data_IF_643128017144
#
_entry.id   IF_643128017144
#
_cell.length_a   1.000
_cell.length_b   1.000
_cell.length_c   1.000
_cell.angle_alpha   90.00
_cell.angle_beta   90.00
_cell.angle_gamma   90.00
#
_symmetry.space_group_name_H-M   'P 1'
#
loop_
_entity.id
_entity.type
_entity.pdbx_description
1 polymer ?
#
# COMPACT_ATOMS: atom_id res chain seq x y z
N UNK A 1 13.85 27.44 13.83
CA UNK A 1 14.63 26.88 12.73
C UNK A 1 15.83 25.80 14.17
N UNK A 2 15.30 24.94 14.26
CA UNK A 2 16.27 24.30 14.66
C UNK A 2 17.09 23.52 13.87
N UNK A 3 18.56 23.22 14.09
CA UNK A 3 19.81 22.57 12.86
C UNK A 3 19.60 21.18 12.61
N UNK A 4 19.63 20.49 11.68
CA UNK A 4 19.22 19.13 11.49
C UNK A 4 20.46 18.59 12.62
N UNK A 5 19.62 17.17 12.58
CA UNK A 5 20.73 16.26 13.33
C UNK A 5 21.42 15.68 11.70
N UNK A 6 22.45 15.87 12.00
CA UNK A 6 23.18 15.04 10.92
C UNK A 6 23.80 13.89 11.19
N UNK A 7 23.72 12.55 10.91
CA UNK A 7 24.02 11.53 11.03
C UNK A 7 25.41 10.94 10.01
N UNK A 8 26.61 11.25 9.90
CA UNK A 8 27.24 11.17 8.91
C UNK A 8 28.51 10.22 9.58
N UNK A 9 28.63 9.26 8.57
CA UNK A 9 29.86 7.85 8.48
C UNK A 9 29.11 6.94 9.67
N UNK A 10 27.92 7.01 10.44
CA UNK A 10 27.44 5.92 11.09
C UNK A 10 26.72 4.91 10.52
N UNK A 11 27.22 3.75 10.39
CA UNK A 11 26.88 2.51 9.97
C UNK A 11 25.20 2.56 10.01
N UNK A 12 24.61 2.91 10.97
CA UNK A 12 23.02 2.94 11.98
C UNK A 12 23.08 4.03 13.03
N UNK A 13 21.76 4.27 13.19
CA UNK A 13 21.44 5.16 14.72
C UNK A 13 20.44 4.01 15.25
N UNK A 14 20.15 4.79 16.44
CA UNK A 14 19.05 4.46 17.10
C UNK A 14 18.21 5.24 18.26
N UNK A 15 17.29 5.65 18.61
CA UNK A 15 16.00 6.44 19.37
C UNK A 15 15.01 5.29 20.18
N UNK A 16 15.25 5.97 21.31
CA UNK A 16 14.42 4.74 22.18
C UNK A 16 13.97 5.54 23.29
N UNK A 17 12.21 4.96 23.00
CA UNK A 17 11.80 5.69 24.16
C UNK A 17 11.59 7.34 24.14
N UNK A 18 11.62 7.73 23.70
CA UNK A 18 11.95 9.46 22.67
C UNK A 18 10.76 9.99 22.00
N UNK A 19 10.69 11.88 22.58
CA UNK A 19 10.06 11.95 21.77
C UNK A 19 10.17 12.88 21.05
N UNK A 20 10.26 13.22 19.99
CA UNK A 20 11.10 13.67 18.34
C UNK A 20 9.83 14.69 18.27
N UNK A 21 10.35 16.26 18.29
CA UNK A 21 9.26 17.39 17.72
C UNK A 21 9.91 18.36 16.99
N UNK A 22 9.43 18.41 15.54
CA UNK A 22 9.81 19.70 15.12
C UNK A 22 11.24 19.09 14.76
N UNK A 23 11.83 17.92 14.72
CA UNK A 23 13.32 17.43 14.39
C UNK A 23 13.31 16.89 13.07
N UNK A 24 14.63 17.00 12.43
CA UNK A 24 15.10 17.15 11.01
C UNK A 24 16.75 15.87 11.04
N UNK A 25 16.18 14.58 10.74
CA UNK A 25 16.85 13.66 10.68
C UNK A 25 17.46 13.65 9.43
N UNK A 26 18.68 13.68 9.13
CA UNK A 26 19.31 13.42 7.89
C UNK A 26 20.61 12.23 7.68
N UNK A 27 20.19 11.24 7.87
CA UNK A 27 21.35 10.33 8.09
C UNK A 27 21.92 10.14 6.20
N UNK A 28 23.22 10.00 6.07
CA UNK A 28 23.89 9.45 4.73
C UNK A 28 25.25 8.26 4.95
N UNK A 29 25.04 7.25 3.78
CA UNK A 29 25.72 6.48 4.09
C UNK A 29 25.36 5.52 5.03
N UNK A 30 24.29 5.16 5.42
CA UNK A 30 23.70 4.21 6.33
C UNK A 30 23.71 2.70 5.68
N UNK A 31 24.36 1.74 6.24
CA UNK A 31 24.80 0.52 6.27
C UNK A 31 23.69 -0.46 7.23
N UNK A 32 23.07 -1.56 7.22
CA UNK A 32 22.35 -2.04 8.24
C UNK A 32 21.50 -1.74 8.62
N UNK A 33 20.81 -2.12 9.55
CA UNK A 33 19.62 -1.69 10.47
C UNK A 33 19.73 -0.49 11.55
N UNK A 34 19.20 0.83 11.11
CA UNK A 34 18.71 1.73 12.54
C UNK A 34 17.45 2.07 13.01
N UNK A 35 17.19 1.77 14.45
CA UNK A 35 15.88 1.26 15.35
C UNK A 35 15.82 2.30 15.62
N UNK A 36 14.21 2.64 15.63
CA UNK A 36 13.52 3.88 16.05
C UNK A 36 12.41 3.33 17.08
N UNK A 37 12.18 3.14 18.35
CA UNK A 37 11.92 2.31 19.37
C UNK A 37 10.74 2.92 20.17
N UNK A 38 9.26 2.74 20.40
CA UNK A 38 8.67 3.29 21.64
C UNK A 38 9.02 5.09 21.05
N UNK A 39 8.88 5.71 20.13
CA UNK A 39 9.02 6.81 19.91
C UNK A 39 8.00 7.47 19.47
N UNK A 40 7.51 8.77 19.68
CA UNK A 40 6.67 9.79 19.65
C UNK A 40 7.39 10.53 18.14
N UNK A 41 6.91 10.94 17.07
CA UNK A 41 7.04 11.28 15.98
C UNK A 41 6.47 12.49 15.69
N UNK A 42 6.59 13.56 15.80
CA UNK A 42 5.72 14.98 15.86
C UNK A 42 6.01 15.82 14.66
N UNK A 43 6.03 16.02 13.15
CA UNK A 43 6.16 17.07 12.32
C UNK A 43 8.06 17.14 12.32
N UNK A 44 8.08 15.46 12.20
CA UNK A 44 9.74 14.67 11.84
C UNK A 44 9.78 15.16 10.62
N UNK A 45 11.09 15.09 9.95
CA UNK A 45 11.39 14.51 8.82
C UNK A 45 12.99 14.11 8.66
N UNK A 46 12.87 12.75 8.39
CA UNK A 46 13.42 11.76 8.35
C UNK A 46 13.74 11.20 7.28
N UNK A 47 15.51 11.98 6.66
CA UNK A 47 15.75 11.65 5.37
C UNK A 47 16.65 10.69 5.76
N UNK A 48 16.55 9.13 4.74
CA UNK A 48 17.91 8.52 4.89
C UNK A 48 18.58 8.16 3.51
N UNK A 49 19.57 8.17 3.38
CA UNK A 49 20.20 7.61 1.72
C UNK A 49 21.32 6.32 2.75
N UNK A 50 20.72 5.16 1.83
CA UNK A 50 21.57 4.40 2.09
C UNK A 50 20.76 2.99 1.26
N UNK A 51 21.20 2.66 0.34
CA UNK A 51 19.99 1.41 -0.92
C UNK A 51 20.23 -0.04 0.04
N UNK A 52 20.92 -0.43 0.77
CA UNK A 52 21.44 -1.53 1.67
C UNK A 52 20.64 -1.22 3.21
N UNK A 53 20.38 -0.54 3.85
CA UNK A 53 19.95 -0.05 4.61
C UNK A 53 18.58 0.31 5.06
N UNK A 54 18.03 -0.71 6.63
CA UNK A 54 16.64 -0.88 6.95
C UNK A 54 16.65 0.20 8.09
N UNK A 55 15.57 1.63 8.14
CA UNK A 55 14.84 1.96 8.95
C UNK A 55 14.02 1.18 9.63
N UNK A 56 14.11 0.53 11.00
CA UNK A 56 12.62 -0.48 11.60
C UNK A 56 11.96 0.53 12.35
N UNK A 57 11.53 0.96 12.96
CA UNK A 57 10.04 1.67 13.49
C UNK A 57 9.24 1.05 14.34
N UNK A 58 9.38 0.87 15.78
CA UNK A 58 8.47 -0.20 16.44
C UNK A 58 7.86 0.50 17.55
N UNK A 59 6.73 0.27 17.77
CA UNK A 59 5.68 0.35 18.92
C UNK A 59 5.57 1.84 19.25
N UNK A 60 5.61 2.79 17.89
CA UNK A 60 5.63 3.80 18.13
C UNK A 60 4.36 5.12 17.42
N UNK A 61 4.46 6.19 17.23
CA UNK A 61 3.55 7.01 17.03
C UNK A 61 3.86 8.09 16.26
N UNK A 62 3.64 8.19 14.52
CA UNK A 62 3.95 9.39 13.78
C UNK A 62 3.11 9.80 12.91
N UNK A 63 3.43 11.12 13.63
CA UNK A 63 2.18 12.23 13.17
C UNK A 63 2.63 13.65 12.58
N UNK A 64 1.68 13.93 12.14
CA UNK A 64 2.39 14.88 10.73
C UNK A 64 3.73 14.69 10.36
N UNK A 65 4.17 13.85 10.38
CA UNK A 65 5.89 13.66 9.56
C UNK A 65 5.89 13.14 8.38
N UNK A 66 7.03 13.25 7.56
CA UNK A 66 7.77 12.53 6.31
C UNK A 66 8.93 12.00 6.66
N UNK A 67 8.90 10.96 5.76
CA UNK A 67 9.43 9.68 6.23
C UNK A 67 10.41 9.56 4.64
N UNK A 68 11.39 9.37 4.28
CA UNK A 68 12.24 9.24 2.80
C UNK A 68 13.09 8.18 3.55
N UNK A 69 13.76 7.13 2.37
CA UNK A 69 14.81 6.60 2.83
C UNK A 69 14.91 6.19 1.24
N UNK A 70 16.37 5.78 0.62
CA UNK A 70 16.75 5.16 -0.50
C UNK A 70 16.79 3.92 -0.47
N UNK A 71 16.58 3.13 0.86
CA UNK A 71 16.84 1.49 1.48
C UNK A 71 15.10 1.04 1.81
N UNK A 72 15.04 0.27 2.94
CA UNK A 72 13.83 -0.11 3.32
C UNK A 72 13.37 0.39 4.60
N UNK A 73 11.78 0.94 4.75
CA UNK A 73 11.39 0.85 6.15
C UNK A 73 10.84 -0.35 6.44
N UNK A 74 10.44 -0.52 8.03
CA UNK A 74 10.46 -1.53 7.89
C UNK A 74 9.00 -0.98 9.78
N UNK A 75 8.23 -0.77 9.57
CA UNK A 75 7.34 -0.11 10.50
C UNK A 75 6.58 -1.14 11.05
N UNK A 76 6.51 -1.52 12.67
CA UNK A 76 6.21 -2.63 12.88
C UNK A 76 5.15 -2.01 14.20
N UNK A 77 3.98 -2.16 14.31
CA UNK A 77 2.83 -2.26 15.62
C UNK A 77 2.78 -0.67 16.12
N UNK A 78 2.72 0.31 14.45
CA UNK A 78 3.03 1.75 15.04
C UNK A 78 1.54 2.16 14.20
N UNK A 79 1.36 3.47 14.53
CA UNK A 79 0.15 4.29 14.30
C UNK A 79 1.14 5.53 13.79
N UNK A 80 0.08 5.29 12.44
CA UNK A 80 0.98 6.65 11.60
C UNK A 80 -0.32 7.51 10.97
N UNK A 81 -0.28 8.96 11.40
CA UNK A 81 -1.54 9.35 11.09
C UNK A 81 -0.57 11.12 10.67
N UNK A 82 -1.38 11.32 9.40
CA UNK A 82 -1.01 12.72 8.35
C UNK A 82 0.27 12.69 8.07
N UNK A 83 0.98 11.77 7.82
CA UNK A 83 1.87 11.35 7.48
C UNK A 83 2.74 10.94 5.83
N UNK A 84 3.55 11.38 5.31
CA UNK A 84 4.12 10.61 4.32
C UNK A 84 5.04 10.02 4.49
N UNK A 85 5.30 8.88 3.54
CA UNK A 85 6.06 7.65 3.48
C UNK A 85 6.87 7.59 2.27
N UNK A 86 7.98 7.04 1.69
CA UNK A 86 8.55 6.87 0.65
C UNK A 86 9.67 5.94 0.78
N UNK A 87 10.10 5.06 0.54
CA UNK A 87 11.43 4.20 0.42
C UNK A 87 11.28 3.86 -1.49
N UNK A 88 12.57 3.80 -1.49
CA UNK A 88 13.17 2.92 -3.31
C UNK A 88 13.38 1.46 -2.89
N UNK A 89 13.14 1.20 -1.87
CA UNK A 89 13.55 -0.47 -2.05
C UNK A 89 12.53 -0.91 -1.76
N UNK A 90 11.93 -0.75 -0.24
CA UNK A 90 11.04 -1.87 0.13
C UNK A 90 10.13 -0.41 1.40
N UNK A 91 8.87 -0.83 1.30
CA UNK A 91 8.21 -0.20 2.68
C UNK A 91 7.08 -1.88 2.86
N UNK A 92 7.62 -1.77 3.95
CA UNK A 92 7.08 -3.12 4.92
C UNK A 92 6.27 -2.31 6.07
N UNK A 93 5.30 -2.30 6.21
CA UNK A 93 4.06 -2.11 7.49
C UNK A 93 3.48 -3.23 7.80
N UNK A 94 4.63 -3.85 8.92
CA UNK A 94 3.61 -5.24 10.00
C UNK A 94 2.78 -4.52 11.28
N UNK A 95 1.43 -5.06 11.10
CA UNK A 95 0.33 -4.11 12.39
C UNK A 95 0.33 -2.81 12.58
N UNK A 96 -0.95 -2.64 13.24
CA UNK A 96 -1.30 -0.92 13.50
C UNK A 96 -2.07 -0.52 12.41
N UNK A 97 -2.01 1.01 12.43
CA UNK A 97 -2.99 1.92 12.21
C UNK A 97 -2.02 3.15 10.80
N UNK A 98 -2.87 2.94 9.84
CA UNK A 98 -2.34 3.87 8.82
C UNK A 98 -3.64 5.06 8.59
N UNK A 99 -4.02 6.21 8.84
CA UNK A 99 -4.64 7.09 8.72
C UNK A 99 -4.04 8.31 8.09
N UNK A 100 -5.32 9.06 7.30
CA UNK A 100 -5.30 10.09 6.97
C UNK A 100 -3.49 10.55 5.84
N UNK A 101 -2.81 9.24 5.63
CA UNK A 101 -1.10 9.77 5.02
C UNK A 101 -1.06 9.19 3.83
N UNK A 102 -0.12 9.28 2.87
CA UNK A 102 -0.02 8.99 1.81
C UNK A 102 1.52 8.05 1.55
N UNK A 103 1.19 7.47 0.38
CA UNK A 103 2.26 6.33 0.38
C UNK A 103 2.84 6.59 -1.21
N UNK A 104 3.90 7.38 -1.41
CA UNK A 104 4.87 7.63 -2.94
C UNK A 104 5.59 6.53 -3.01
N UNK A 105 5.35 5.84 -4.24
CA UNK A 105 5.88 4.79 -4.67
C UNK A 105 6.70 4.98 -5.77
N UNK A 106 7.96 4.99 -5.81
CA UNK A 106 8.93 4.77 -7.29
C UNK A 106 8.99 3.24 -7.65
N UNK A 107 9.76 3.56 -9.21
CA UNK A 107 9.50 2.29 -9.76
C UNK A 107 10.60 1.06 -8.79
N UNK A 108 9.91 0.06 -9.23
CA UNK A 108 10.73 -1.33 -8.83
C UNK A 108 10.48 -1.62 -7.02
N UNK A 109 9.58 -0.95 -6.13
CA UNK A 109 9.34 -0.78 -4.53
C UNK A 109 8.52 -1.99 -4.43
N UNK A 110 8.84 -2.89 -3.10
CA UNK A 110 7.60 -3.59 -2.92
C UNK A 110 7.27 -2.95 -1.64
N UNK A 111 5.65 -2.54 -1.51
CA UNK A 111 4.83 -2.84 -0.91
C UNK A 111 4.51 -3.52 0.19
N UNK A 112 4.46 -3.71 1.30
CA UNK A 112 3.89 -4.82 2.23
C UNK A 112 3.21 -4.45 3.27
N UNK A 113 1.62 -4.46 3.26
CA UNK A 113 1.03 -3.98 4.17
C UNK A 113 0.11 -5.27 4.51
N UNK A 114 0.89 -6.11 6.28
CA UNK A 114 0.02 -6.73 6.65
C UNK A 114 -0.18 -6.50 7.64
N UNK A 115 -1.40 -6.86 8.11
CA UNK A 115 -2.01 -6.94 9.59
C UNK A 115 -2.28 -5.20 9.73
N UNK A 116 -2.43 -4.29 8.65
CA UNK A 116 -2.71 -3.17 8.50
C UNK A 116 -4.11 -2.60 8.56
N UNK A 117 -4.40 -1.68 9.53
CA UNK A 117 -5.95 -0.89 9.46
C UNK A 117 -5.34 0.45 8.65
N UNK A 118 -6.04 0.69 7.36
CA UNK A 118 -5.68 1.88 6.65
C UNK A 118 -7.02 2.61 6.01
N UNK A 119 -6.98 4.06 6.95
CA UNK A 119 -7.93 4.36 6.35
C UNK A 119 -7.70 6.39 5.98
N UNK A 120 -8.51 6.15 5.07
CA UNK A 120 -8.01 7.40 4.41
C UNK A 120 -6.40 7.59 3.69
N UNK A 121 -6.25 6.44 3.28
CA UNK A 121 -4.81 6.62 2.89
C UNK A 121 -4.82 6.50 1.44
N UNK A 122 -3.82 7.75 0.76
CA UNK A 122 -3.71 7.64 -0.47
C UNK A 122 -2.21 7.35 -1.05
N UNK A 123 -2.45 5.94 -1.62
CA UNK A 123 -1.36 5.00 -2.13
C UNK A 123 -0.96 5.17 -3.76
N UNK A 124 0.08 5.87 -4.40
CA UNK A 124 0.30 5.98 -5.18
C UNK A 124 1.95 5.74 -6.10
N UNK A 125 1.73 4.93 -6.47
CA UNK A 125 3.10 4.80 -7.77
C UNK A 125 2.73 5.28 -9.02
N UNK A 126 2.35 6.41 -9.55
CA UNK A 126 2.06 7.32 -10.52
C UNK A 126 2.68 6.41 -11.97
N UNK A 127 1.99 5.12 -12.31
CA UNK A 127 2.10 4.88 -13.48
C UNK A 127 2.89 3.97 -12.63
N UNK A 128 4.21 3.61 -12.30
CA UNK A 128 5.19 2.74 -11.87
C UNK A 128 4.82 1.14 -11.81
N UNK A 129 6.00 0.50 -12.37
CA UNK A 129 5.48 -0.87 -12.10
C UNK A 129 6.70 -1.18 -10.38
N UNK A 130 5.70 -1.58 -9.75
CA UNK A 130 5.94 -2.47 -8.32
C UNK A 130 6.88 -3.90 -8.40
N UNK A 131 8.14 -4.19 -8.11
CA UNK A 131 7.86 -5.33 -7.59
C UNK A 131 7.72 -6.16 -7.32
N UNK A 132 6.53 -5.69 -6.18
CA UNK A 132 5.94 -7.08 -5.27
C UNK A 132 4.96 -5.90 -4.70
N UNK A 133 3.79 -6.67 -4.34
CA UNK A 133 2.54 -5.99 -3.67
C UNK A 133 2.39 -7.38 -3.14
N UNK A 134 1.69 -7.42 -1.35
CA UNK A 134 1.45 -7.78 -0.09
C UNK A 134 0.47 -7.07 0.37
N UNK A 135 -0.96 -6.66 0.29
CA UNK A 135 -1.85 -6.17 0.88
C UNK A 135 -2.77 -6.95 2.04
N UNK A 136 -2.54 -7.22 3.08
CA UNK A 136 -3.51 -8.16 4.11
C UNK A 136 -3.77 -7.55 5.25
N UNK A 137 -5.65 -7.42 4.89
CA UNK A 137 -5.91 -6.26 6.24
C UNK A 137 -7.27 -5.62 5.76
N UNK A 138 -7.51 -4.26 5.79
CA UNK A 138 -8.30 -3.70 5.70
C UNK A 138 -8.31 -2.08 4.99
N UNK A 139 -8.80 -1.86 4.27
CA UNK A 139 -8.58 -0.27 3.32
C UNK A 139 -9.82 0.04 3.68
N UNK A 140 -10.14 1.18 4.33
CA UNK A 140 -11.27 2.30 4.08
C UNK A 140 -11.01 3.62 3.96
N UNK A 141 -11.96 3.99 2.76
CA UNK A 141 -11.71 5.45 1.98
C UNK A 141 -10.47 5.56 1.33
N UNK A 142 -9.73 4.57 1.26
CA UNK A 142 -7.92 4.56 0.77
C UNK A 142 -8.48 5.07 -0.87
N UNK A 143 -7.00 5.43 -1.54
CA UNK A 143 -7.01 6.39 -3.30
C UNK A 143 -6.23 5.17 -3.20
N UNK A 144 -6.02 4.52 -4.25
CA UNK A 144 -5.08 3.19 -5.00
C UNK A 144 -5.19 4.50 -6.74
N UNK A 145 -3.77 4.58 -6.81
CA UNK A 145 -3.58 5.28 -8.15
C UNK A 145 -2.72 4.54 -8.80
N UNK A 146 -2.64 4.30 -10.21
CA UNK A 146 -1.32 4.28 -10.94
C UNK A 146 -0.62 2.80 -10.63
N UNK A 147 -1.26 1.87 -9.51
CA UNK A 147 -0.41 0.33 -9.63
C UNK A 147 -0.55 -0.15 -10.41
N UNK A 148 0.82 -0.16 -10.63
CA UNK A 148 1.61 -1.52 -11.71
C UNK A 148 1.80 -2.68 -11.02
N UNK A 149 1.36 -4.12 -10.93
CA UNK A 149 2.28 -5.00 -10.51
C UNK A 149 1.73 -6.01 -11.14
N UNK A 150 3.28 -7.06 -10.83
CA UNK A 150 3.57 -7.82 -12.22
C UNK A 150 3.47 -9.27 -11.24
N UNK A 151 3.49 -9.01 -10.02
CA UNK A 151 2.76 -10.35 -9.37
C UNK A 151 2.73 -9.60 -7.61
N UNK A 152 2.02 -10.35 -6.98
CA UNK A 152 1.31 -10.17 -5.65
C UNK A 152 0.31 -11.22 -5.32
N UNK A 153 -0.05 -10.35 -3.49
CA UNK A 153 -0.81 -10.73 -2.60
C UNK A 153 -1.69 -10.00 -1.89
N UNK A 154 -3.21 -9.78 -2.44
CA UNK A 154 -4.07 -9.24 -2.00
C UNK A 154 -4.91 -10.66 -0.95
N UNK A 155 -5.42 -10.09 0.49
CA UNK A 155 -5.62 -10.62 1.22
C UNK A 155 -6.72 -9.60 2.29
N UNK A 156 -7.70 -8.72 1.32
CA UNK A 156 -7.67 -7.36 1.88
C UNK A 156 -9.53 -7.32 1.69
N UNK A 157 -9.88 -6.39 2.79
CA UNK A 157 -11.74 -6.42 2.62
C UNK A 157 -11.03 -4.62 2.02
N UNK A 158 -11.50 -4.28 0.89
CA UNK A 158 -11.33 -3.07 0.50
C UNK A 158 -12.80 -1.93 0.25
N UNK A 159 -12.68 -0.81 1.60
CA UNK A 159 -14.35 -0.59 1.15
C UNK A 159 -14.22 0.77 1.18
N UNK A 160 -14.95 1.32 0.64
CA UNK A 160 -15.38 2.98 0.23
C UNK A 160 -14.68 3.43 -0.15
N UNK A 161 -13.49 2.38 -1.25
CA UNK A 161 -12.17 3.67 -1.46
C UNK A 161 -12.21 3.07 -3.19
N UNK A 162 -11.04 4.30 -3.77
CA UNK A 162 -10.67 4.21 -5.11
C UNK A 162 -9.88 3.64 -5.31
N UNK A 163 -9.98 2.70 -6.74
CA UNK A 163 -9.06 2.22 -7.27
C UNK A 163 -9.27 2.60 -9.02
N UNK A 164 -7.81 3.58 -9.38
CA UNK A 164 -8.11 4.24 -10.53
C UNK A 164 -6.73 4.25 -11.09
N UNK A 165 -6.63 3.67 -13.00
CA UNK A 165 -5.62 3.23 -12.90
C UNK A 165 -4.81 2.49 -12.86
N UNK A 166 -5.29 1.59 -11.83
CA UNK A 166 -4.40 0.27 -11.50
C UNK A 166 -4.51 -1.07 -12.56
N UNK A 167 -3.51 -1.84 -12.80
CA UNK A 167 -3.19 -2.95 -13.46
C UNK A 167 -2.31 -4.15 -12.50
N UNK A 168 -3.39 -4.85 -12.69
CA UNK A 168 -2.60 -6.34 -11.80
C UNK A 168 -3.11 -7.11 -12.46
N UNK A 169 -1.14 -8.18 -12.62
CA UNK A 169 -1.18 -8.86 -13.52
C UNK A 169 -0.32 -10.08 -12.33
N UNK A 170 -0.61 -11.56 -12.55
CA UNK A 170 -0.36 -12.41 -12.03
C UNK A 170 -0.80 -12.51 -10.46
N UNK A 171 -1.41 -11.96 -9.94
CA UNK A 171 -2.11 -11.31 -8.29
C UNK A 171 -2.86 -12.34 -7.88
N UNK A 172 -2.91 -12.80 -6.60
CA UNK A 172 -3.74 -13.54 -5.61
C UNK A 172 -4.52 -12.54 -5.13
N UNK A 173 -6.04 -12.59 -5.49
CA UNK A 173 -7.22 -12.22 -4.77
C UNK A 173 -8.40 -13.08 -4.48
N UNK A 174 -7.75 -14.13 -4.24
CA UNK A 174 -8.54 -15.20 -3.62
C UNK A 174 -9.28 -15.06 -2.11
N UNK A 175 -10.36 -14.80 -2.56
CA UNK A 175 -11.72 -14.47 -1.34
C UNK A 175 -11.55 -13.07 -1.16
N UNK A 176 -11.02 -12.02 -1.74
CA UNK A 176 -10.77 -10.68 -1.64
C UNK A 176 -12.39 -9.90 -1.84
N UNK A 177 -12.83 -9.00 -0.72
CA UNK A 177 -14.08 -8.36 -0.60
C UNK A 177 -13.85 -6.94 -1.21
N UNK A 178 -14.28 -6.50 -2.18
CA UNK A 178 -14.65 -4.94 -2.86
C UNK A 178 -15.59 -4.61 -2.37
N UNK A 179 -15.96 -3.71 -1.73
CA UNK A 179 -17.17 -3.14 -0.82
C UNK A 179 -17.69 -1.59 -1.50
N UNK A 180 -18.69 -1.38 -1.98
CA UNK A 180 -18.97 0.17 -2.35
C UNK A 180 -17.62 0.96 -2.95
N UNK A 181 -17.03 0.12 -3.54
CA UNK A 181 -15.79 1.32 -4.42
C UNK A 181 -15.72 1.40 -5.35
N UNK A 182 -15.48 2.66 -6.16
CA UNK A 182 -15.19 3.17 -7.78
C UNK A 182 -14.27 2.78 -8.21
N UNK A 183 -14.31 2.13 -9.21
CA UNK A 183 -13.32 1.31 -10.05
C UNK A 183 -13.48 2.59 -11.30
N UNK A 184 -11.93 2.60 -11.65
CA UNK A 184 -11.80 3.49 -12.96
C UNK A 184 -10.62 3.08 -13.56
N UNK A 185 -10.57 2.66 -14.55
CA UNK A 185 -9.94 1.74 -15.40
C UNK A 185 -8.92 1.13 -14.58
N UNK A 186 -9.42 0.10 -14.29
CA UNK A 186 -8.83 -1.24 -13.32
C UNK A 186 -8.75 -2.24 -14.47
N UNK A 187 -7.76 -3.16 -14.63
CA UNK A 187 -7.33 -3.92 -14.97
C UNK A 187 -7.11 -5.17 -14.14
N UNK A 188 -7.44 -6.57 -14.73
CA UNK A 188 -6.63 -7.86 -13.75
C UNK A 188 -6.46 -8.93 -15.14
N UNK A 189 -5.28 -9.10 -15.16
CA UNK A 189 -4.53 -9.97 -16.07
C UNK A 189 -3.83 -11.34 -14.97
N UNK A 190 -4.00 -12.91 -15.87
CA UNK A 190 -3.77 -13.87 -15.18
C UNK A 190 -3.67 -13.85 -13.37
N UNK A 191 -5.23 -13.14 -12.96
CA UNK A 191 -4.69 -13.03 -11.50
C UNK A 191 -6.01 -14.11 -11.28
N UNK A 192 -5.91 -14.68 -9.79
CA UNK A 192 -6.49 -15.58 -8.81
C UNK A 192 -7.68 -14.72 -8.46
N UNK A 193 -9.15 -15.03 -8.84
CA UNK A 193 -10.07 -14.30 -8.29
C UNK A 193 -11.13 -14.77 -8.33
N UNK A 194 -10.77 -16.25 -7.86
CA UNK A 194 -11.72 -17.00 -6.95
C UNK A 194 -12.50 -16.25 -6.08
N UNK A 195 -13.84 -16.71 -5.71
CA UNK A 195 -14.61 -16.22 -4.97
C UNK A 195 -14.45 -14.84 -4.32
N UNK A 196 -13.96 -13.74 -5.10
CA UNK A 196 -13.78 -12.19 -5.02
C UNK A 196 -15.04 -12.22 -5.15
N UNK A 197 -15.65 -10.86 -3.95
CA UNK A 197 -16.93 -10.47 -4.36
C UNK A 197 -16.66 -8.83 -4.37
N UNK A 198 -17.33 -8.83 -5.56
CA UNK A 198 -17.47 -6.81 -6.05
C UNK A 198 -18.88 -6.31 -5.80
N UNK A 199 -19.08 -5.85 -4.85
CA UNK A 199 -20.61 -5.44 -4.37
C UNK A 199 -20.47 -3.74 -4.03
N UNK A 200 -21.98 -3.46 -4.66
CA UNK A 200 -21.80 -2.11 -5.01
C UNK A 200 -20.55 -1.08 -4.85
N UNK A 201 -20.44 -1.79 -6.48
CA UNK A 201 -18.72 -0.85 -6.93
C UNK A 201 -19.16 0.26 -7.92
N UNK A 202 -18.53 1.15 -8.19
CA UNK A 202 -19.05 1.79 -8.96
C UNK A 202 -18.40 1.71 -10.00
N UNK A 203 -18.67 1.55 -11.50
CA UNK A 203 -17.62 1.71 -12.27
C UNK A 203 -17.65 3.27 -13.74
N UNK A 204 -16.39 3.60 -13.32
CA UNK A 204 -16.49 4.86 -14.13
C UNK A 204 -15.37 4.69 -15.48
N UNK A 205 -15.61 5.64 -16.58
CA UNK A 205 -14.95 5.78 -17.49
C UNK A 205 -14.99 4.26 -18.41
N UNK A 206 -14.89 3.75 -17.76
CA UNK A 206 -13.80 2.26 -18.52
C UNK A 206 -14.97 1.12 -18.19
N UNK A 207 -15.24 -0.04 -18.92
CA UNK A 207 -15.24 -1.30 -18.23
C UNK A 207 -14.45 -1.94 -17.43
N UNK A 208 -14.57 -2.83 -15.93
CA UNK A 208 -13.44 -3.35 -15.57
C UNK A 208 -13.43 -4.65 -15.79
N UNK A 209 -12.04 -4.62 -16.69
CA UNK A 209 -11.15 -5.91 -17.40
C UNK A 209 -10.95 -7.07 -16.59
N UNK A 210 -11.13 -8.03 -16.79
CA UNK A 210 -10.35 -9.46 -16.35
C UNK A 210 -10.14 -10.01 -17.35
N UNK A 211 -8.78 -10.31 -17.88
CA UNK A 211 -8.09 -10.85 -18.69
C UNK A 211 -7.48 -11.96 -18.00
N UNK A 212 -7.76 -13.52 -18.68
CA UNK A 212 -7.22 -14.88 -18.35
C UNK A 212 -7.06 -14.93 -16.78
N UNK A 213 -8.09 -14.88 -16.09
CA UNK A 213 -8.50 -14.52 -14.78
C UNK A 213 -9.06 -16.16 -14.48
N UNK A 214 -8.96 -16.67 -13.35
CA UNK A 214 -9.66 -17.88 -12.67
C UNK A 214 -10.76 -16.66 -11.91
N UNK A 215 -12.48 -16.95 -12.34
CA UNK A 215 -13.09 -16.02 -11.54
C UNK A 215 -13.70 -16.92 -10.95
N UNK A 216 -13.62 -18.50 -10.53
CA UNK A 216 -14.51 -19.41 -10.16
C UNK A 216 -14.93 -19.04 -8.84
N UNK A 217 -16.52 -18.68 -8.69
CA UNK A 217 -17.58 -18.00 -7.47
C UNK A 217 -17.39 -16.93 -7.79
N UNK A 218 -16.72 -15.89 -8.41
CA UNK A 218 -16.82 -14.33 -7.72
C UNK A 218 -18.16 -13.84 -7.84
N UNK A 219 -18.38 -12.67 -7.55
CA UNK A 219 -20.06 -11.91 -6.66
C UNK A 219 -19.80 -11.13 -7.32
N UNK A 220 -20.82 -10.57 -8.21
CA UNK A 220 -20.70 -9.32 -8.43
C UNK A 220 -22.44 -9.03 -8.56
N UNK A 221 -22.20 -8.11 -6.55
CA UNK A 221 -23.54 -7.89 -6.17
C UNK A 221 -23.61 -6.74 -6.81
N UNK A 222 -25.14 -5.93 -7.28
CA UNK A 222 -25.38 -4.69 -7.18
C UNK A 222 -24.59 -3.98 -8.15
N UNK A 223 -24.28 -4.59 -9.12
CA UNK A 223 -23.24 -4.11 -10.30
C UNK A 223 -23.70 -4.88 -11.57
N UNK A 224 -23.92 -3.66 -12.33
CA UNK A 224 -24.21 -3.88 -14.11
C UNK A 224 -23.46 -5.20 -14.36
N UNK A 225 -23.63 -6.48 -15.23
CA UNK A 225 -23.00 -7.38 -16.39
C UNK A 225 -22.30 -6.74 -17.05
N UNK A 226 -22.92 -5.58 -18.07
CA UNK A 226 -22.22 -4.76 -19.18
C UNK A 226 -21.29 -3.62 -18.84
N UNK A 227 -21.06 -3.84 -17.44
CA UNK A 227 -19.38 -2.55 -16.70
C UNK A 227 -18.55 -4.00 -16.66
N UNK A 228 -18.51 -5.74 -16.98
CA UNK A 228 -17.78 -6.00 -16.46
C UNK A 228 -17.19 -6.93 -17.86
N UNK A 229 -15.74 -6.96 -18.65
CA UNK A 229 -15.69 -7.22 -19.49
C UNK A 229 -15.06 -8.69 -18.92
N UNK A 230 -14.73 -9.79 -19.40
CA UNK A 230 -14.06 -11.17 -19.42
C UNK A 230 -13.63 -11.33 -20.33
N UNK A 231 -12.72 -11.39 -20.59
CA UNK A 231 -11.72 -12.14 -21.39
C UNK A 231 -10.68 -13.16 -21.47
N UNK A 232 -11.11 -14.28 -22.03
CA UNK A 232 -10.67 -15.79 -21.92
C UNK A 232 -10.46 -16.34 -20.31
N UNK A 233 -11.51 -16.26 -19.32
CA UNK A 233 -11.54 -15.94 -18.23
C UNK A 233 -12.32 -17.53 -17.82
N UNK A 234 -11.67 -18.52 -17.08
CA UNK A 234 -12.40 -19.68 -16.51
C UNK A 234 -13.11 -19.07 -15.29
N UNK A 235 -14.01 -20.27 -15.91
CA UNK A 235 -15.49 -20.13 -14.62
C UNK A 235 -16.20 -18.95 -14.61
N UNK A 236 -16.22 -18.10 -15.20
CA UNK A 236 -16.93 -16.76 -16.30
C UNK A 236 -18.39 -16.88 -16.58
N UNK A 237 -18.91 -18.45 -16.66
CA UNK A 237 -20.26 -19.09 -16.70
C UNK A 237 -20.74 -19.35 -15.45
N UNK A 238 -20.37 -19.17 -14.55
CA UNK A 238 -20.89 -19.63 -13.28
C UNK A 238 -20.38 -17.75 -12.13
N UNK A 239 -20.33 -17.21 -12.45
CA UNK A 239 -20.13 -15.68 -12.18
C UNK A 239 -21.36 -15.49 -11.54
N UNK A 240 -21.83 -15.41 -10.31
CA UNK A 240 -23.20 -14.12 -9.83
C UNK A 240 -23.26 -13.01 -9.98
N UNK A 241 -24.52 -12.68 -10.63
CA UNK A 241 -24.92 -11.54 -11.16
C UNK A 241 -26.31 -10.78 -9.86
N UNK A 242 -26.44 -10.22 -8.46
CA UNK A 242 -27.83 -9.59 -8.48
C UNK A 242 -28.04 -8.44 -8.71
N UNK A 243 -28.64 -7.57 -8.38
CA UNK A 243 -28.67 -6.30 -8.57
C UNK A 243 -29.79 -5.71 -7.49
#
# INVERSE_FOLDING_TARGET
MLTPLYIKEATSFAFNNSSLKDEKIIANNLIGTSDINKCYLNNCLIEACGKNSVIKISDGKIVNSLLQTDGEFLLVDNVIENSELQAKSKLHIKHGVLKDSFIRLSSGVSLLLNGVESRSVDIDSMGEHLSGLSINGLLVDCVLRGLVISSGVVKAIIYSSVLRSCLFENTHLEDVIINKCTLQKVVFVNCNLRRVTFSHCNIVDSPLVLENCDVMGAHFLNMSKSNVNFINCYGAEKVCFSL
#
